data_IF_678278214596
#
_entry.id   IF_678278214596
#
_cell.length_a   1.000
_cell.length_b   1.000
_cell.length_c   1.000
_cell.angle_alpha   90.00
_cell.angle_beta   90.00
_cell.angle_gamma   90.00
#
_symmetry.space_group_name_H-M   'P 1'
#
loop_
_entity.id
_entity.type
_entity.pdbx_description
1 polymer ?
#
# COMPACT_ATOMS: atom_id res chain seq x y z
N UNK A 1 -0.58 -15.13 31.14
CA UNK A 1 -1.08 -13.73 29.92
C UNK A 1 0.62 -13.03 30.45
N UNK A 2 1.06 -12.88 29.12
CA UNK A 2 2.69 -12.01 29.23
C UNK A 2 2.26 -10.73 29.90
N UNK A 3 3.16 -10.87 30.93
CA UNK A 3 3.70 -9.55 31.70
C UNK A 3 4.56 -8.71 30.48
N UNK A 4 4.11 -8.15 29.77
CA UNK A 4 4.36 -7.31 28.98
C UNK A 4 5.56 -6.17 29.65
N UNK A 5 6.69 -5.80 29.87
CA UNK A 5 7.44 -4.89 29.99
C UNK A 5 6.96 -3.49 30.19
N UNK A 6 6.44 -2.73 30.83
CA UNK A 6 5.90 -1.34 30.95
C UNK A 6 6.48 -0.25 29.98
N UNK A 7 7.92 -0.59 29.43
CA UNK A 7 8.71 0.28 28.54
C UNK A 7 8.05 -0.06 27.07
N UNK A 8 7.74 -1.44 26.60
CA UNK A 8 7.16 -2.42 26.08
C UNK A 8 5.75 -0.97 25.43
N UNK A 9 4.85 -1.62 26.74
CA UNK A 9 4.00 -1.28 26.58
C UNK A 9 3.76 0.50 26.20
N UNK A 10 4.14 1.50 26.78
CA UNK A 10 4.52 3.20 26.37
C UNK A 10 4.87 3.07 24.96
N UNK A 11 6.02 1.85 24.40
CA UNK A 11 6.08 2.27 22.93
C UNK A 11 4.69 2.14 21.86
N UNK A 12 4.26 1.27 22.55
CA UNK A 12 2.95 0.25 21.74
C UNK A 12 1.95 1.84 21.57
N UNK A 13 1.64 2.08 23.20
CA UNK A 13 0.73 3.66 23.36
C UNK A 13 0.59 4.64 22.26
N UNK A 14 2.58 4.99 22.52
CA UNK A 14 2.78 6.03 22.03
C UNK A 14 2.90 5.85 19.87
N UNK A 15 3.37 4.75 19.70
CA UNK A 15 2.90 4.52 18.15
C UNK A 15 1.33 4.59 18.04
N UNK A 16 0.39 4.22 18.39
CA UNK A 16 -1.13 4.21 18.41
C UNK A 16 -1.59 5.79 18.48
N UNK A 17 -0.93 6.67 19.27
CA UNK A 17 -1.45 8.12 20.04
C UNK A 17 -0.78 8.98 18.73
N UNK A 18 0.42 8.43 18.39
CA UNK A 18 1.13 8.77 16.95
C UNK A 18 0.16 8.85 15.75
N UNK A 19 -0.48 7.78 15.12
CA UNK A 19 -1.32 7.10 14.49
C UNK A 19 -3.19 7.76 14.08
N UNK A 20 -3.11 8.46 15.68
CA UNK A 20 -4.22 8.90 16.32
C UNK A 20 -5.48 7.77 16.48
N UNK A 21 -4.84 6.60 16.62
CA UNK A 21 -5.53 5.17 16.73
C UNK A 21 -5.73 5.52 18.48
N UNK A 22 -5.08 6.12 19.43
CA UNK A 22 -5.68 6.30 20.85
C UNK A 22 -5.32 7.87 20.85
N UNK A 23 -6.09 8.08 21.84
CA UNK A 23 -6.00 9.44 22.81
C UNK A 23 -5.44 9.19 24.25
N UNK A 24 -5.12 10.07 24.99
CA UNK A 24 -5.07 9.88 26.23
C UNK A 24 -5.31 11.49 27.07
N UNK A 25 -5.95 11.41 28.36
CA UNK A 25 -5.72 12.17 29.33
C UNK A 25 -4.83 12.01 30.12
N UNK A 26 -4.68 13.27 31.05
CA UNK A 26 -3.89 13.29 32.71
C UNK A 26 -4.45 13.72 33.29
N UNK A 27 -4.65 12.71 34.80
CA UNK A 27 -4.85 13.24 35.63
C UNK A 27 -3.88 13.55 37.01
N UNK A 28 -4.17 14.09 37.67
CA UNK A 28 -3.18 14.44 38.79
C UNK A 28 -4.04 13.75 40.39
N UNK A 29 -3.58 13.58 41.23
CA UNK A 29 -4.04 13.08 42.12
C UNK A 29 -3.49 14.02 43.16
N UNK A 30 -4.04 15.44 43.39
CA UNK A 30 -3.66 16.00 44.53
C UNK A 30 -3.07 15.78 45.58
N UNK A 31 -3.65 15.12 46.05
CA UNK A 31 -3.00 14.65 47.62
C UNK A 31 -1.76 14.10 47.55
N UNK A 32 -1.24 13.19 46.46
CA UNK A 32 -0.04 12.15 46.50
C UNK A 32 0.63 13.12 45.46
N UNK A 33 0.37 13.90 44.64
CA UNK A 33 0.96 14.42 43.49
C UNK A 33 1.00 13.56 42.56
N UNK A 34 0.65 12.37 42.14
CA UNK A 34 0.90 11.18 41.19
C UNK A 34 0.23 11.85 40.00
N UNK A 35 0.66 11.77 38.60
CA UNK A 35 0.16 11.78 37.66
C UNK A 35 -0.73 10.23 36.99
N UNK A 36 -1.78 10.25 36.36
CA UNK A 36 -2.18 9.25 36.14
C UNK A 36 -2.27 8.98 34.23
N UNK A 37 -2.21 8.23 33.16
CA UNK A 37 -2.35 8.44 32.21
C UNK A 37 -3.30 7.40 31.92
N UNK A 38 -4.27 7.92 31.63
CA UNK A 38 -5.70 7.68 31.14
C UNK A 38 -6.09 6.99 29.45
N UNK A 39 -6.00 6.16 29.13
CA UNK A 39 -5.74 5.84 27.53
C UNK A 39 -7.25 5.68 26.67
N UNK A 40 -7.75 6.13 26.01
CA UNK A 40 -8.77 5.54 25.28
C UNK A 40 -8.45 5.30 23.49
N UNK A 41 -8.83 4.13 23.17
CA UNK A 41 -8.45 3.76 22.00
C UNK A 41 -9.88 3.92 21.08
N UNK A 42 -9.18 4.85 19.58
CA UNK A 42 -10.51 5.29 18.53
C UNK A 42 -10.54 4.44 17.96
N UNK A 43 -12.00 3.04 18.06
CA UNK A 43 -11.44 2.23 17.40
C UNK A 43 -12.28 2.64 15.81
N UNK A 44 -13.15 3.55 15.38
CA UNK A 44 -13.83 4.43 14.45
C UNK A 44 -12.23 4.60 13.77
N UNK A 45 -11.59 5.30 14.26
CA UNK A 45 -10.17 6.00 13.42
C UNK A 45 -9.44 4.64 12.90
N UNK A 46 -9.12 3.67 13.61
CA UNK A 46 -8.84 2.42 12.81
C UNK A 46 -9.73 2.13 11.91
N UNK A 47 -10.60 2.06 11.89
CA UNK A 47 -11.65 1.25 10.57
C UNK A 47 -11.22 2.28 9.54
N UNK A 48 -11.59 3.19 9.65
CA UNK A 48 -11.43 4.29 8.66
C UNK A 48 -10.03 4.18 7.91
N UNK A 49 -8.68 4.18 9.22
CA UNK A 49 -7.48 4.09 8.36
C UNK A 49 -7.67 2.94 7.35
N UNK A 50 -7.88 1.94 7.70
CA UNK A 50 -8.01 0.47 7.10
C UNK A 50 -8.88 0.24 6.06
N UNK A 51 -10.04 1.01 5.84
CA UNK A 51 -10.75 1.08 4.66
C UNK A 51 -10.07 2.34 3.94
N UNK A 52 -9.06 3.10 4.01
CA UNK A 52 -8.28 3.63 3.42
C UNK A 52 -7.58 3.12 2.96
N UNK A 53 -6.58 2.36 3.76
CA UNK A 53 -5.27 1.22 3.21
C UNK A 53 -5.97 1.14 1.96
N UNK A 54 -6.77 -0.25 2.57
CA UNK A 54 -7.62 -0.55 1.18
C UNK A 54 -7.89 -0.26 -0.16
N UNK A 55 -8.40 1.28 -0.12
CA UNK A 55 -8.99 2.26 -0.75
C UNK A 55 -7.92 2.84 -1.48
N UNK A 56 -6.29 2.63 -1.07
CA UNK A 56 -5.29 3.71 -1.40
C UNK A 56 -4.62 2.12 -2.32
N UNK A 57 -4.77 1.12 -1.43
CA UNK A 57 -4.19 -0.24 -2.62
C UNK A 57 -4.80 -0.87 -3.94
N UNK A 58 -6.59 -0.53 -3.59
CA UNK A 58 -7.15 -0.90 -5.31
C UNK A 58 -7.07 0.49 -5.99
N UNK A 59 -7.03 1.62 -5.41
CA UNK A 59 -6.80 2.30 -6.71
C UNK A 59 -5.28 2.36 -7.37
N UNK A 60 -4.10 2.21 -6.51
CA UNK A 60 -2.84 1.57 -7.23
C UNK A 60 -2.83 0.31 -8.22
N UNK A 61 -4.17 -0.66 -7.72
CA UNK A 61 -3.86 -1.55 -8.59
C UNK A 61 -4.45 -1.19 -10.11
N UNK A 62 -5.84 -0.72 -9.96
CA UNK A 62 -6.26 -0.19 -10.69
C UNK A 62 -5.34 0.80 -11.70
N UNK A 63 -4.74 1.54 -11.05
CA UNK A 63 -3.58 2.68 -11.91
C UNK A 63 -2.73 1.70 -12.90
N UNK A 64 -2.37 0.71 -12.04
CA UNK A 64 -1.37 -0.32 -13.20
C UNK A 64 -1.97 -1.18 -13.84
N UNK A 65 -3.13 -1.86 -13.98
CA UNK A 65 -3.97 -2.80 -14.77
C UNK A 65 -4.31 -1.31 -16.02
N UNK A 66 -4.75 0.02 -15.40
CA UNK A 66 -4.75 0.84 -17.19
C UNK A 66 -3.49 1.30 -17.62
N UNK A 67 -2.82 1.16 -16.79
CA UNK A 67 -1.01 1.34 -17.52
C UNK A 67 -0.60 0.22 -18.69
N UNK A 68 -1.06 -1.05 -17.84
CA UNK A 68 -0.70 -1.99 -18.85
C UNK A 68 -1.81 -2.14 -19.90
N UNK A 69 -3.13 -1.87 -19.80
CA UNK A 69 -3.83 -2.27 -21.15
C UNK A 69 -3.89 -1.57 -21.86
N UNK A 70 -3.44 0.13 -21.66
CA UNK A 70 -3.38 1.12 -22.55
C UNK A 70 -2.09 1.41 -23.24
N UNK A 71 -0.91 0.50 -22.40
CA UNK A 71 0.54 0.79 -23.24
C UNK A 71 0.59 -0.59 -24.07
N UNK A 72 0.90 -0.33 -25.16
CA UNK A 72 1.64 -0.83 -26.42
C UNK A 72 3.15 -1.43 -25.88
N UNK A 73 3.77 -2.61 -25.64
CA UNK A 73 4.91 -2.49 -25.08
C UNK A 73 5.62 -3.59 -25.65
N UNK A 74 7.00 -3.43 -25.60
CA UNK A 74 8.30 -3.68 -26.73
C UNK A 74 9.13 -3.57 -25.47
N UNK A 75 9.92 -5.27 -25.67
CA UNK A 75 11.15 -5.60 -24.67
C UNK A 75 12.32 -6.32 -25.63
N UNK A 76 13.71 -5.81 -25.29
CA UNK A 76 14.93 -6.71 -25.34
C UNK A 76 15.12 -7.29 -24.31
N UNK A 77 16.48 -8.04 -24.37
CA UNK A 77 17.25 -8.76 -23.25
C UNK A 77 17.10 -7.54 -21.83
N UNK A 78 17.50 -6.29 -22.22
CA UNK A 78 18.06 -5.31 -21.46
C UNK A 78 16.86 -4.23 -20.73
N UNK A 79 16.20 -4.29 -21.50
CA UNK A 79 14.78 -3.22 -21.17
C UNK A 79 13.17 -3.13 -21.74
N UNK A 80 12.32 -2.82 -21.29
CA UNK A 80 10.82 -3.03 -22.02
C UNK A 80 10.80 -1.51 -22.07
N UNK A 81 10.30 -1.21 -22.92
CA UNK A 81 9.83 0.13 -23.17
C UNK A 81 8.18 -0.05 -23.96
N UNK A 82 7.50 1.57 -24.25
CA UNK A 82 6.73 1.42 -25.00
C UNK A 82 6.25 2.14 -26.37
N UNK A 83 6.14 1.29 -27.21
CA UNK A 83 5.46 1.44 -28.31
C UNK A 83 6.17 2.85 -29.03
N UNK A 84 6.06 4.12 -28.52
CA UNK A 84 6.27 5.34 -28.87
C UNK A 84 7.77 5.44 -29.11
N UNK A 85 8.43 5.01 -27.87
CA UNK A 85 10.15 4.84 -27.86
C UNK A 85 10.87 3.90 -28.58
N UNK A 86 10.38 2.67 -28.68
CA UNK A 86 10.64 1.84 -29.60
C UNK A 86 10.63 2.46 -31.10
N UNK A 87 9.79 2.46 -31.11
CA UNK A 87 9.54 3.31 -32.87
C UNK A 87 10.61 4.37 -32.71
N UNK A 88 10.55 5.10 -32.10
CA UNK A 88 11.73 6.38 -32.15
C UNK A 88 13.03 5.49 -32.14
N UNK A 89 13.50 4.70 -31.80
CA UNK A 89 14.63 3.90 -32.22
C UNK A 89 14.35 2.80 -32.79
N UNK A 90 13.91 3.54 -33.78
CA UNK A 90 13.24 2.07 -35.46
C UNK A 90 13.15 0.51 -35.06
N UNK A 91 12.68 0.46 -33.67
CA UNK A 91 13.23 -0.89 -32.70
C UNK A 91 13.80 -1.28 -32.52
N UNK A 92 15.04 -1.03 -32.94
CA UNK A 92 16.33 -1.53 -32.62
C UNK A 92 17.09 -0.81 -31.23
N UNK A 93 17.72 -1.28 -30.19
CA UNK A 93 18.60 -1.03 -29.19
C UNK A 93 19.63 -1.25 -29.21
N UNK A 94 20.32 -0.06 -28.90
CA UNK A 94 21.55 0.28 -29.01
C UNK A 94 22.89 -0.43 -27.89
N UNK A 95 22.07 -0.51 -26.79
CA UNK A 95 22.69 -0.99 -25.36
C UNK A 95 22.73 -3.26 -25.60
N UNK A 96 22.15 -3.57 -26.22
CA UNK A 96 21.94 -5.25 -26.28
C UNK A 96 22.48 -5.25 -27.93
N UNK A 97 22.46 -4.39 -28.97
CA UNK A 97 22.26 -4.66 -30.11
C UNK A 97 21.46 -5.84 -30.46
N UNK A 98 20.22 -5.65 -30.35
CA UNK A 98 18.91 -6.72 -30.58
C UNK A 98 17.73 -5.73 -31.05
N UNK A 99 16.81 -6.26 -31.92
CA UNK A 99 15.78 -6.07 -32.02
C UNK A 99 14.84 -5.66 -30.52
N UNK A 100 13.86 -4.76 -30.64
CA UNK A 100 12.96 -4.91 -29.49
C UNK A 100 11.41 -5.58 -29.70
N UNK A 101 11.30 -6.75 -29.44
CA UNK A 101 10.59 -7.28 -29.54
C UNK A 101 8.92 -7.17 -28.72
N UNK A 102 7.63 -7.32 -29.53
CA UNK A 102 6.25 -7.30 -29.14
C UNK A 102 6.46 -7.70 -27.86
N UNK A 103 5.81 -6.89 -26.34
CA UNK A 103 5.62 -7.65 -25.09
C UNK A 103 4.30 -7.99 -25.22
N UNK A 104 3.85 -9.05 -25.49
CA UNK A 104 2.15 -9.03 -24.63
C UNK A 104 2.00 -9.68 -23.28
N UNK A 105 1.36 -8.40 -22.46
CA UNK A 105 1.37 -8.39 -21.29
C UNK A 105 -0.05 -8.81 -20.83
N UNK A 106 -0.83 -9.53 -21.81
CA UNK A 106 -2.10 -10.08 -21.32
C UNK A 106 -2.00 -10.86 -20.25
N UNK A 107 -0.99 -11.49 -19.58
CA UNK A 107 -0.94 -12.26 -18.65
C UNK A 107 -1.16 -11.86 -17.40
N UNK A 108 0.15 -10.60 -17.30
CA UNK A 108 -0.37 -9.54 -16.25
C UNK A 108 -1.59 -8.41 -16.05
N UNK A 109 -2.25 -8.29 -17.40
CA UNK A 109 -3.34 -7.89 -17.16
C UNK A 109 -4.75 -8.42 -16.19
N UNK A 110 -4.31 -10.26 -16.51
CA UNK A 110 -5.46 -11.20 -16.35
C UNK A 110 -4.80 -11.51 -14.94
N UNK A 111 -3.78 -11.06 -14.62
CA UNK A 111 -3.27 -11.54 -13.07
C UNK A 111 -3.94 -10.12 -12.30
N UNK A 112 -3.73 -8.79 -12.80
CA UNK A 112 -3.98 -7.80 -11.69
C UNK A 112 -5.81 -7.34 -12.01
N UNK A 113 -6.35 -7.84 -13.08
CA UNK A 113 -7.80 -8.03 -13.24
C UNK A 113 -8.40 -9.05 -11.56
N UNK A 114 -7.62 -9.77 -11.53
CA UNK A 114 -7.86 -11.40 -10.92
C UNK A 114 -7.62 -10.88 -9.22
N UNK A 115 -6.53 -9.89 -8.95
CA UNK A 115 -5.77 -9.56 -7.75
C UNK A 115 -7.14 -8.14 -7.00
N UNK A 116 -7.20 -7.06 -8.20
CA UNK A 116 -8.45 -6.22 -8.02
C UNK A 116 -9.87 -7.02 -7.42
N UNK A 117 -10.40 -8.47 -8.38
CA UNK A 117 -11.47 -8.81 -7.56
C UNK A 117 -11.24 -9.44 -6.40
N UNK A 118 -10.48 -10.08 -6.48
CA UNK A 118 -10.48 -10.63 -4.41
C UNK A 118 -10.71 -9.93 -4.08
N UNK A 119 -9.49 -8.24 -3.92
CA UNK A 119 -9.48 -7.53 -2.68
C UNK A 119 -11.12 -6.76 -2.57
N UNK A 120 -11.54 -6.69 -4.02
CA UNK A 120 -12.98 -5.87 -3.80
C UNK A 120 -14.26 -6.70 -3.35
N UNK A 121 -13.85 -7.81 -3.84
CA UNK A 121 -14.66 -9.39 -3.36
C UNK A 121 -14.83 -9.37 -1.56
N UNK A 122 -13.06 -9.11 -0.71
CA UNK A 122 -12.92 -9.26 0.29
C UNK A 122 -14.01 -8.07 1.27
N UNK A 123 -13.73 -6.63 0.59
CA UNK A 123 -14.24 -5.94 1.21
C UNK A 123 -15.42 -5.66 1.35
N UNK A 124 -16.50 -6.52 0.28
CA UNK A 124 -18.15 -6.80 0.72
C UNK A 124 -18.70 -7.28 1.57
N UNK A 125 -17.62 -8.89 1.92
CA UNK A 125 -17.71 -9.53 2.84
C UNK A 125 -17.41 -9.25 4.40
N UNK A 126 -16.67 -7.51 4.57
CA UNK A 126 -16.83 -7.05 5.88
C UNK A 126 -18.10 -5.98 6.69
#
# INVERSE_FOLDING_TARGET
>A
MNDAKPSSIKKVLYKLYERRNAEYRTERDDNSGRITYWWCFNSNNVKKMMDKEADDELHELSNKLEYERSGDFYHCHCQCVLFEVAAEQDFWCEDCESYFEHFDNGVLIKELEEQIKERENARRRD
#
